data_IF_058134577887
#
_entry.id   IF_058134577887
#
_cell.length_a   1.000
_cell.length_b   1.000
_cell.length_c   1.000
_cell.angle_alpha   90.00
_cell.angle_beta   90.00
_cell.angle_gamma   90.00
#
_symmetry.space_group_name_H-M   'P 1'
#
loop_
_entity.id
_entity.type
_entity.pdbx_description
1 polymer ?
#
# COMPACT_ATOMS: atom_id res chain seq x y z
N UNK A 1 -1.05 -33.06 21.56
CA UNK A 1 -1.37 -32.15 19.78
C UNK A 1 -1.25 -30.78 20.64
N UNK A 2 -0.42 -29.77 20.30
CA UNK A 2 -0.51 -29.12 19.94
C UNK A 2 -1.00 -28.03 19.13
N UNK A 3 -2.66 -27.84 19.48
CA UNK A 3 -3.03 -27.05 18.37
C UNK A 3 -2.36 -25.94 17.85
N UNK A 4 -1.85 -25.95 16.49
CA UNK A 4 -1.39 -24.77 15.99
C UNK A 4 -2.54 -23.79 16.25
N UNK A 5 -2.18 -23.07 17.14
CA UNK A 5 -3.06 -21.31 17.07
C UNK A 5 -2.89 -20.88 16.20
N UNK A 6 -4.17 -20.92 15.54
CA UNK A 6 -4.38 -20.12 13.90
C UNK A 6 -4.69 -18.63 14.22
N UNK A 7 -3.42 -18.01 13.69
CA UNK A 7 -3.43 -16.84 14.02
C UNK A 7 -4.08 -15.73 12.82
N UNK A 8 -5.60 -15.51 13.29
CA UNK A 8 -6.77 -15.02 12.45
C UNK A 8 -6.10 -13.81 11.77
N UNK A 9 -5.26 -12.87 13.22
CA UNK A 9 -4.74 -11.34 12.81
C UNK A 9 -4.25 -11.72 11.87
N UNK A 10 -2.90 -12.40 11.93
CA UNK A 10 -1.75 -12.21 10.87
C UNK A 10 -2.35 -12.97 9.86
N UNK A 11 -3.10 -13.36 9.18
CA UNK A 11 -3.68 -13.71 8.20
C UNK A 11 -4.84 -12.74 7.44
N UNK A 12 -5.89 -12.02 8.22
CA UNK A 12 -6.50 -10.89 7.80
C UNK A 12 -5.39 -9.53 7.49
N UNK A 13 -3.78 -9.61 8.23
CA UNK A 13 -2.78 -8.77 7.62
C UNK A 13 -2.40 -9.18 6.27
N UNK A 14 -1.81 -10.74 5.80
CA UNK A 14 -1.88 -11.02 4.74
C UNK A 14 -2.97 -10.69 3.62
N UNK A 15 -4.04 -10.82 3.99
CA UNK A 15 -5.41 -10.39 2.92
C UNK A 15 -5.13 -9.05 2.48
N UNK A 16 -4.84 -8.28 3.54
CA UNK A 16 -5.53 -7.04 3.46
C UNK A 16 -3.99 -6.20 2.50
N UNK A 17 -2.84 -6.50 2.57
CA UNK A 17 -1.71 -6.67 1.34
C UNK A 17 -2.04 -6.69 0.59
N UNK A 18 -2.49 -7.82 0.03
CA UNK A 18 -3.21 -8.49 -1.12
C UNK A 18 -4.45 -7.01 -2.01
N UNK A 19 -5.38 -6.92 -0.76
CA UNK A 19 -6.12 -6.44 -1.60
C UNK A 19 -5.42 -4.66 -2.34
N UNK A 20 -4.72 -4.30 -0.98
CA UNK A 20 -4.56 -2.87 -0.96
C UNK A 20 -3.19 -2.74 -2.83
N UNK A 21 -2.40 -3.89 -2.82
CA UNK A 21 -2.14 -4.09 -4.05
C UNK A 21 -2.54 -4.63 -5.33
N UNK A 22 -3.73 -5.34 -5.49
CA UNK A 22 -4.77 -5.25 -6.32
C UNK A 22 -5.51 -3.83 -6.99
N UNK A 23 -5.57 -3.05 -5.88
CA UNK A 23 -6.20 -1.81 -6.11
C UNK A 23 -5.01 -1.02 -6.25
N UNK A 24 -4.05 -0.79 -6.19
CA UNK A 24 -2.77 -0.27 -6.70
C UNK A 24 -2.50 -0.58 -8.36
N UNK A 25 -2.28 -1.68 -8.18
CA UNK A 25 -2.23 -2.99 -10.20
C UNK A 25 -3.63 -2.09 -10.30
N UNK A 26 -4.58 -2.27 -10.02
CA UNK A 26 -5.90 -1.44 -10.80
C UNK A 26 -6.13 0.02 -11.09
N UNK A 27 -5.63 0.78 -10.41
CA UNK A 27 -4.99 1.64 -10.34
C UNK A 27 -4.39 2.41 -11.56
N UNK A 28 -2.94 1.72 -11.44
CA UNK A 28 -1.97 1.74 -12.41
C UNK A 28 -2.61 1.23 -14.04
N UNK A 29 -3.42 -0.09 -14.06
CA UNK A 29 -3.44 -0.33 -15.47
C UNK A 29 -4.59 0.49 -15.20
N UNK A 30 -5.50 1.01 -15.18
CA UNK A 30 -6.79 1.84 -15.62
C UNK A 30 -6.45 3.64 -15.41
N UNK A 31 -5.04 4.05 -15.33
CA UNK A 31 -4.92 5.35 -14.55
C UNK A 31 -5.77 6.38 -15.40
N UNK A 32 -6.07 6.07 -17.18
CA UNK A 32 -6.97 7.22 -17.49
C UNK A 32 -8.43 7.09 -17.57
N UNK A 33 -8.69 6.12 -17.06
CA UNK A 33 -9.84 5.78 -17.21
C UNK A 33 -10.53 5.81 -15.26
N UNK A 34 -10.20 6.47 -14.48
CA UNK A 34 -10.26 7.56 -12.99
C UNK A 34 -10.33 8.99 -13.70
N UNK A 35 -11.74 9.32 -12.36
CA UNK A 35 -11.42 10.92 -12.63
C UNK A 35 -10.36 11.66 -11.89
N UNK A 36 -9.88 10.95 -10.75
CA UNK A 36 -9.02 11.85 -10.19
C UNK A 36 -7.77 10.84 -9.91
N UNK A 37 -6.91 10.11 -10.82
CA UNK A 37 -5.62 8.84 -10.54
C UNK A 37 -5.08 9.46 -9.58
N UNK A 38 -4.43 10.53 -9.54
CA UNK A 38 -3.68 11.40 -8.88
C UNK A 38 -3.94 11.12 -7.04
N UNK A 39 -5.38 11.89 -6.77
CA UNK A 39 -5.63 11.91 -5.49
C UNK A 39 -5.89 10.38 -5.30
N UNK A 40 -6.67 9.17 -5.85
CA UNK A 40 -6.25 8.30 -6.30
C UNK A 40 -5.16 7.22 -5.58
N UNK A 41 -4.52 7.70 -6.15
CA UNK A 41 -2.62 7.12 -5.89
C UNK A 41 -2.20 7.66 -4.50
N UNK A 42 -2.73 8.86 -3.77
CA UNK A 42 -2.21 9.50 -2.82
C UNK A 42 -2.79 8.78 -1.60
N UNK A 43 -4.24 8.67 -1.74
CA UNK A 43 -5.04 8.00 -1.10
C UNK A 43 -4.15 6.07 -0.74
N UNK A 44 -4.11 5.50 -1.48
CA UNK A 44 -3.90 4.03 -1.84
C UNK A 44 -2.53 4.02 -0.52
N UNK A 45 -1.43 5.29 -1.13
CA UNK A 45 -0.33 5.44 -0.44
C UNK A 45 -0.30 5.51 1.03
N UNK A 46 -1.18 6.03 1.09
CA UNK A 46 -1.55 6.71 2.75
C UNK A 46 -2.29 5.70 3.73
N UNK A 47 -3.13 4.76 2.45
CA UNK A 47 -3.50 3.61 3.55
C UNK A 47 -2.30 2.80 3.22
N UNK A 48 -1.34 2.29 2.72
CA UNK A 48 -0.24 1.31 2.71
C UNK A 48 0.59 1.90 3.72
N UNK A 49 0.93 3.02 4.13
CA UNK A 49 1.33 3.71 5.26
C UNK A 49 0.78 3.16 6.31
N UNK A 50 -0.50 3.42 6.64
CA UNK A 50 -0.84 2.98 7.58
C UNK A 50 -1.09 1.95 8.22
N UNK A 51 -1.35 1.08 6.98
CA UNK A 51 -1.26 -0.23 6.94
C UNK A 51 0.74 -1.18 7.36
N UNK A 52 1.78 -0.37 6.68
CA UNK A 52 2.76 -0.72 7.54
C UNK A 52 3.01 -0.71 8.65
N UNK A 53 2.33 1.01 9.72
CA UNK A 53 2.44 0.37 10.81
C UNK A 53 1.68 -0.46 11.71
N UNK A 54 0.40 -0.74 11.03
CA UNK A 54 -0.45 -1.74 11.68
C UNK A 54 0.27 -2.91 12.00
N UNK A 55 0.89 -3.85 11.06
CA UNK A 55 2.02 -4.36 10.80
C UNK A 55 2.76 -4.89 11.80
N UNK A 56 3.72 -3.27 11.79
CA UNK A 56 4.58 -3.29 12.57
C UNK A 56 4.35 -3.27 14.33
N UNK A 57 3.25 -2.76 14.81
CA UNK A 57 2.34 -2.95 16.05
C UNK A 57 1.98 -4.39 16.17
N UNK A 58 1.35 -5.18 15.45
CA UNK A 58 0.56 -6.54 15.34
C UNK A 58 2.15 -6.99 15.47
N UNK A 59 3.43 -7.18 15.26
CA UNK A 59 4.76 -8.07 15.44
C UNK A 59 4.69 -8.13 16.82
N UNK A 60 5.30 -6.20 16.92
CA UNK A 60 5.51 -6.45 18.22
C UNK A 60 4.49 -7.13 19.65
N UNK A 61 3.32 -6.73 19.35
CA UNK A 61 2.11 -7.36 20.30
C UNK A 61 2.57 -9.09 19.96
N UNK A 62 2.22 -9.70 18.74
CA UNK A 62 2.70 -10.98 18.89
C UNK A 62 4.39 -11.31 19.40
N UNK A 63 5.20 -10.72 19.36
CA UNK A 63 6.68 -10.92 19.65
C UNK A 63 7.27 -12.49 19.50
N UNK A 64 7.07 -13.26 19.92
CA UNK A 64 7.44 -15.16 19.98
C UNK A 64 6.50 -15.80 19.88
N UNK A 65 5.42 -15.27 20.24
CA UNK A 65 4.19 -16.09 19.47
C UNK A 65 3.80 -16.07 18.35
N UNK A 66 4.55 -15.48 16.98
CA UNK A 66 4.61 -15.46 16.00
C UNK A 66 5.35 -16.38 15.61
N UNK A 67 4.80 -17.48 14.61
CA UNK A 67 5.72 -18.40 14.11
C UNK A 67 6.56 -17.61 12.69
N UNK A 68 8.03 -18.60 13.21
CA UNK A 68 8.70 -18.03 11.43
C UNK A 68 7.72 -18.21 10.11
N UNK A 69 6.77 -19.20 10.10
CA UNK A 69 6.07 -19.63 8.78
C UNK A 69 5.25 -18.62 9.05
N UNK A 70 4.10 -17.73 9.45
CA UNK A 70 3.39 -16.53 10.00
C UNK A 70 3.69 -15.39 9.38
N UNK A 71 5.04 -15.03 10.01
CA UNK A 71 6.14 -14.12 9.71
C UNK A 71 6.39 -13.94 8.55
N UNK A 72 7.08 -15.08 7.92
CA UNK A 72 7.39 -15.18 6.53
C UNK A 72 6.28 -15.18 5.30
N UNK A 73 5.06 -15.04 5.52
CA UNK A 73 3.78 -14.84 4.53
C UNK A 73 3.65 -13.25 4.79
N UNK A 74 3.43 -13.07 5.99
CA UNK A 74 3.58 -11.56 5.88
C UNK A 74 4.45 -10.81 5.46
N UNK A 75 5.33 -11.26 5.88
CA UNK A 75 6.67 -10.20 5.29
C UNK A 75 6.82 -10.60 3.56
N UNK A 76 6.85 -11.63 2.84
CA UNK A 76 6.54 -11.48 1.33
C UNK A 76 5.10 -10.49 0.86
N UNK A 77 4.29 -10.76 1.69
CA UNK A 77 3.06 -10.14 1.38
C UNK A 77 3.15 -8.15 1.28
N UNK A 78 3.80 -8.24 2.61
CA UNK A 78 4.34 -6.41 2.80
C UNK A 78 5.08 -5.97 1.78
N UNK A 79 6.26 -6.61 1.08
CA UNK A 79 7.70 -6.42 0.23
C UNK A 79 6.73 -6.62 -0.77
N UNK A 80 5.88 -7.10 -1.36
CA UNK A 80 5.42 -7.36 -2.40
C UNK A 80 4.80 -5.53 -2.80
N UNK A 81 3.66 -5.28 -1.86
CA UNK A 81 3.08 -3.74 -1.98
C UNK A 81 3.90 -3.26 -1.55
N UNK A 82 5.57 -2.87 -0.75
CA UNK A 82 6.10 -2.41 -0.78
C UNK A 82 6.57 -1.99 -2.22
N UNK A 83 6.96 -2.89 -3.13
CA UNK A 83 7.52 -2.64 -4.31
C UNK A 83 6.98 -1.74 -5.05
N UNK A 84 5.12 -1.66 -5.03
CA UNK A 84 4.36 -0.56 -5.60
C UNK A 84 4.30 0.60 -5.36
N UNK A 85 4.47 0.84 -4.48
CA UNK A 85 4.63 2.48 -3.76
C UNK A 85 5.52 3.25 -4.57
N UNK A 86 7.00 2.59 -5.12
CA UNK A 86 7.79 3.78 -5.77
C UNK A 86 6.86 3.71 -7.56
N UNK A 87 6.60 2.95 -7.34
CA UNK A 87 5.78 2.61 -9.15
C UNK A 87 4.50 3.71 -9.24
N UNK A 88 3.59 4.22 -8.40
CA UNK A 88 2.94 5.00 -7.96
C UNK A 88 3.16 6.33 -7.99
N UNK A 89 4.30 6.66 -7.05
CA UNK A 89 5.40 7.60 -6.69
C UNK A 89 5.99 8.37 -8.30
N UNK A 90 6.57 7.23 -8.81
CA UNK A 90 7.08 7.70 -10.27
C UNK A 90 6.08 8.15 -11.32
N UNK A 91 4.93 7.66 -11.05
CA UNK A 91 4.14 8.27 -12.27
C UNK A 91 2.99 9.51 -11.76
N UNK A 92 3.05 9.33 -10.60
CA UNK A 92 2.54 11.03 -10.14
C UNK A 92 3.13 12.22 -10.40
N UNK A 93 4.72 12.11 -10.66
CA UNK A 93 5.49 13.33 -10.30
C UNK A 93 5.85 13.96 -11.56
N UNK A 94 5.63 13.47 -12.88
CA UNK A 94 5.22 14.17 -14.28
C UNK A 94 4.21 15.10 -13.95
N UNK A 95 3.02 14.63 -13.56
CA UNK A 95 1.49 15.18 -13.30
C UNK A 95 1.50 16.27 -12.58
N UNK A 96 1.69 16.07 -11.49
CA UNK A 96 2.37 17.02 -10.09
C UNK A 96 3.30 18.14 -10.84
N UNK A 97 4.14 18.08 -11.55
CA UNK A 97 5.04 18.86 -12.44
C UNK A 97 4.11 19.88 -13.16
N UNK A 98 3.27 19.55 -14.10
CA UNK A 98 2.44 19.41 -14.60
C UNK A 98 1.36 20.77 -14.60
N UNK A 99 0.51 20.14 -13.38
CA UNK A 99 -0.10 20.50 -12.54
C UNK A 99 0.06 22.14 -11.61
N UNK A 100 1.30 22.28 -11.60
CA UNK A 100 2.15 23.58 -10.81
C UNK A 100 2.35 24.62 -11.88
N UNK A 101 2.61 24.27 -13.44
CA UNK A 101 2.84 24.93 -14.10
C UNK A 101 1.85 25.55 -15.02
N UNK A 102 0.63 25.01 -14.65
CA UNK A 102 -0.99 24.91 -15.60
C UNK A 102 -1.08 26.37 -14.53
N UNK A 103 -0.90 25.69 -13.15
CA UNK A 103 -1.38 26.74 -11.89
C UNK A 103 -0.90 28.48 -11.60
N UNK A 104 0.32 28.41 -12.46
CA UNK A 104 1.40 29.36 -12.15
C UNK A 104 0.94 30.43 -13.53
N UNK A 105 0.71 29.79 -14.56
CA UNK A 105 0.20 30.04 -16.23
C UNK A 105 -1.15 31.04 -15.71
N UNK A 106 -1.87 30.27 -15.33
CA UNK A 106 -3.48 30.67 -15.48
C UNK A 106 -3.64 31.95 -13.89
N UNK A 107 -2.51 32.26 -13.29
CA UNK A 107 -2.28 32.96 -12.29
C UNK A 107 -1.90 34.61 -12.70
N UNK A 108 -1.65 34.29 -13.87
CA UNK A 108 -1.02 35.49 -14.74
C UNK A 108 -1.71 36.25 -15.73
N UNK A 109 -2.78 36.10 -15.99
CA UNK A 109 -4.00 36.33 -16.99
C UNK A 109 -5.28 37.53 -15.60
#
# INVERSE_FOLDING_TARGET
MDSENFDEEGLLKVIKAFELSEAITKLNWNWNNYSNPIKDAHELMEKGQKFFLEISEYEQRMGSKLSMYQKNKIDNAVEDLGKLIPYLKNKIKPTESLETVDKTDNSLV
#
